data_IF_153447830498
#
_entry.id   IF_153447830498
#
_cell.length_a   1.000
_cell.length_b   1.000
_cell.length_c   1.000
_cell.angle_alpha   90.00
_cell.angle_beta   90.00
_cell.angle_gamma   90.00
#
_symmetry.space_group_name_H-M   'P 1'
#
loop_
_entity.id
_entity.type
_entity.pdbx_description
1 polymer ?
#
# COMPACT_ATOMS: atom_id res chain seq x y z
N UNK A 1 -17.54 -4.15 22.91
CA UNK A 1 -16.38 -4.33 24.20
C UNK A 1 -15.34 -5.35 22.48
N UNK A 2 -14.69 -4.89 22.04
CA UNK A 2 -13.72 -5.72 21.57
C UNK A 2 -12.15 -5.25 21.26
N UNK A 3 -11.45 -6.12 22.49
CA UNK A 3 -9.90 -5.72 22.41
C UNK A 3 -9.35 -5.94 21.25
N UNK A 4 -8.70 -5.37 20.93
CA UNK A 4 -7.69 -5.55 19.38
C UNK A 4 -6.16 -5.27 20.22
N UNK A 5 -5.91 -7.06 20.36
CA UNK A 5 -4.42 -7.88 20.72
C UNK A 5 -4.23 -7.92 19.50
N UNK A 6 -2.97 -7.14 19.09
CA UNK A 6 -1.73 -7.63 17.97
C UNK A 6 -1.96 -6.17 17.15
N UNK A 7 -1.88 -5.09 17.19
CA UNK A 7 -1.34 -4.31 16.14
C UNK A 7 0.67 -4.44 16.91
N UNK A 8 1.31 -4.26 15.86
CA UNK A 8 2.88 -3.86 15.95
C UNK A 8 2.48 -2.50 16.60
N UNK A 9 3.29 -2.79 18.04
CA UNK A 9 3.17 -1.55 18.68
C UNK A 9 4.17 -0.49 18.41
N UNK A 10 4.09 0.72 18.60
CA UNK A 10 4.91 1.70 17.65
C UNK A 10 6.53 1.37 18.38
N UNK A 11 6.30 0.46 19.51
CA UNK A 11 8.09 0.34 19.92
C UNK A 11 8.76 -0.19 19.20
N UNK A 12 7.98 -1.97 18.55
CA UNK A 12 8.08 -2.48 17.84
C UNK A 12 8.35 -2.51 16.16
N UNK A 13 7.77 -1.48 15.97
CA UNK A 13 7.95 -0.93 14.64
C UNK A 13 9.07 0.14 14.51
N UNK A 14 9.44 1.09 15.10
CA UNK A 14 10.96 1.68 15.95
C UNK A 14 12.32 0.72 16.44
N UNK A 15 12.14 -0.49 17.17
CA UNK A 15 12.37 -1.48 16.80
C UNK A 15 12.71 -2.38 16.43
N UNK A 16 12.24 -2.65 15.40
CA UNK A 16 12.34 -2.77 13.59
C UNK A 16 13.15 -2.47 12.75
N UNK A 17 13.06 -0.78 12.65
CA UNK A 17 14.19 0.10 12.34
C UNK A 17 15.98 -0.25 12.62
N UNK A 18 15.62 0.02 13.76
CA UNK A 18 17.23 -0.15 14.61
C UNK A 18 17.78 -1.35 14.89
N UNK A 19 16.65 -2.50 14.73
CA UNK A 19 17.44 -3.74 14.56
C UNK A 19 17.85 -4.08 13.14
N UNK A 20 16.89 -3.56 12.14
CA UNK A 20 17.45 -3.98 10.77
C UNK A 20 19.01 -2.63 10.20
N UNK A 21 19.09 -1.76 10.77
CA UNK A 21 20.45 -0.76 11.19
C UNK A 21 21.38 -1.68 11.38
N UNK A 22 21.17 -2.61 12.70
CA UNK A 22 21.95 -3.66 13.29
C UNK A 22 22.60 -4.77 12.75
N UNK A 23 21.55 -5.11 12.04
CA UNK A 23 21.80 -6.42 10.87
C UNK A 23 23.16 -6.12 9.65
N UNK A 24 22.58 -4.88 8.81
CA UNK A 24 23.22 -4.24 8.47
C UNK A 24 25.08 -3.81 8.48
N UNK A 25 25.57 -4.70 9.33
CA UNK A 25 26.63 -4.29 10.20
C UNK A 25 27.35 -2.82 11.47
N UNK A 26 26.22 -1.96 11.29
CA UNK A 26 26.86 -1.15 12.27
C UNK A 26 26.14 -0.93 13.70
N UNK A 27 27.07 -2.42 14.42
CA UNK A 27 27.27 -2.76 15.73
C UNK A 27 28.16 -2.44 16.10
N UNK A 28 28.90 -1.49 15.81
CA UNK A 28 30.11 -1.55 17.15
C UNK A 28 30.17 -0.10 17.52
N UNK A 29 29.82 0.46 18.30
CA UNK A 29 30.31 1.75 18.77
C UNK A 29 29.69 2.09 20.69
N UNK A 30 29.91 1.58 21.60
CA UNK A 30 29.82 1.93 22.95
C UNK A 30 30.30 3.40 22.96
N UNK A 31 28.59 4.54 23.09
CA UNK A 31 28.90 5.46 23.60
C UNK A 31 28.73 6.43 22.68
N UNK A 32 27.65 7.22 22.42
CA UNK A 32 26.92 8.66 21.85
C UNK A 32 26.30 7.76 20.40
N UNK A 33 25.18 7.10 20.19
CA UNK A 33 24.47 7.56 19.09
C UNK A 33 23.99 8.89 18.51
N UNK A 34 24.98 9.61 18.32
CA UNK A 34 24.79 10.69 17.12
C UNK A 34 23.68 9.94 16.04
N UNK A 35 22.14 10.19 16.28
CA UNK A 35 21.27 10.08 15.39
C UNK A 35 22.31 10.41 14.08
N UNK A 36 22.89 10.13 13.05
CA UNK A 36 23.06 9.95 11.93
C UNK A 36 21.65 9.74 11.37
N UNK A 37 21.26 10.98 10.55
CA UNK A 37 20.00 11.48 9.97
C UNK A 37 20.12 10.19 8.89
N UNK A 38 19.12 8.81 9.09
CA UNK A 38 18.85 8.24 8.19
C UNK A 38 18.38 8.80 6.68
N UNK A 39 19.51 8.75 5.59
CA UNK A 39 18.99 9.25 4.38
C UNK A 39 18.08 7.96 3.86
N UNK A 40 16.81 7.79 4.26
CA UNK A 40 16.22 6.49 3.24
C UNK A 40 15.61 7.37 1.78
N UNK A 41 16.47 6.93 0.68
CA UNK A 41 15.62 7.35 -0.27
C UNK A 41 14.81 6.91 -0.74
N UNK A 42 14.03 7.71 -1.84
CA UNK A 42 12.46 8.21 -1.96
C UNK A 42 12.26 8.13 -3.38
N UNK A 43 11.12 7.44 -4.20
CA UNK A 43 11.25 7.78 -5.43
C UNK A 43 10.38 9.49 -5.42
N UNK A 44 11.06 9.59 -6.95
CA UNK A 44 10.50 11.07 -7.64
C UNK A 44 9.06 11.53 -7.89
N UNK A 45 8.75 12.47 -7.96
CA UNK A 45 7.01 13.01 -7.60
C UNK A 45 6.43 12.75 -9.06
N UNK A 46 7.26 12.44 -10.54
CA UNK A 46 6.91 12.56 -11.28
C UNK A 46 5.46 11.67 -12.24
N UNK A 47 5.39 10.43 -11.42
CA UNK A 47 4.85 9.19 -11.70
C UNK A 47 3.31 9.67 -10.85
N UNK A 48 3.25 10.61 -9.95
CA UNK A 48 2.18 10.67 -8.88
C UNK A 48 1.89 12.04 -9.75
N UNK A 49 2.12 13.22 -10.28
CA UNK A 49 2.00 14.84 -11.05
C UNK A 49 1.46 13.97 -12.46
N UNK A 50 1.92 12.97 -13.09
CA UNK A 50 1.26 12.79 -14.29
C UNK A 50 -0.06 11.65 -14.10
N UNK A 51 -0.50 11.02 -12.83
CA UNK A 51 -1.19 10.59 -12.58
C UNK A 51 -2.72 11.76 -12.29
N UNK A 52 -2.40 12.89 -11.48
CA UNK A 52 -2.70 13.86 -10.93
C UNK A 52 -3.23 14.62 -12.42
N UNK A 53 -2.25 15.03 -13.56
CA UNK A 53 -2.86 15.05 -14.51
C UNK A 53 -4.20 14.62 -15.23
N UNK A 54 -3.84 13.30 -15.60
CA UNK A 54 -4.84 12.56 -15.60
C UNK A 54 -6.87 12.77 -15.39
N UNK A 55 -6.18 13.28 -13.92
CA UNK A 55 -7.52 13.37 -12.66
C UNK A 55 -8.22 14.55 -12.77
N UNK A 56 -7.21 15.66 -13.40
CA UNK A 56 -7.66 16.65 -12.96
C UNK A 56 -8.50 17.70 -13.56
N UNK A 57 -9.32 17.17 -14.65
CA UNK A 57 -10.50 17.39 -15.39
C UNK A 57 -11.74 17.33 -14.88
N UNK A 58 -11.53 15.88 -14.14
CA UNK A 58 -12.68 15.30 -12.95
C UNK A 58 -13.38 15.98 -12.57
N UNK A 59 -15.05 16.11 -12.31
CA UNK A 59 -15.47 16.64 -11.53
C UNK A 59 -15.83 16.15 -9.97
N UNK A 60 -15.81 15.02 -9.91
CA UNK A 60 -15.89 14.33 -8.62
C UNK A 60 -14.60 13.84 -8.00
N UNK A 61 -14.39 14.18 -7.09
CA UNK A 61 -12.60 13.71 -6.77
C UNK A 61 -12.30 13.25 -5.28
N UNK A 62 -12.21 12.01 -5.30
CA UNK A 62 -11.41 11.76 -3.84
C UNK A 62 -10.42 10.47 -3.96
N UNK A 63 -9.69 10.58 -2.75
CA UNK A 63 -9.06 10.30 -2.25
C UNK A 63 -8.73 9.20 -0.97
N UNK A 64 -8.67 8.01 -0.93
CA UNK A 64 -8.77 7.19 -0.37
C UNK A 64 -7.28 7.15 0.34
N UNK A 65 -6.95 6.92 1.60
CA UNK A 65 -5.87 6.81 2.57
C UNK A 65 -6.04 5.74 3.40
N UNK A 66 -5.31 4.57 2.63
CA UNK A 66 -5.59 3.24 3.03
C UNK A 66 -3.34 3.36 3.77
N UNK A 67 -3.16 3.12 4.91
CA UNK A 67 -2.53 2.43 6.26
C UNK A 67 -2.49 1.31 6.45
N UNK A 68 -3.47 0.95 6.47
CA UNK A 68 -3.86 -1.19 6.78
C UNK A 68 -4.08 -1.51 5.83
N UNK A 69 -4.73 -3.18 5.81
CA UNK A 69 -5.44 -3.46 4.72
C UNK A 69 -6.93 -3.41 4.52
N UNK A 70 -7.38 -3.27 6.13
CA UNK A 70 -8.83 -3.32 6.48
C UNK A 70 -9.66 -4.19 5.87
N UNK A 71 -9.37 -5.56 6.22
CA UNK A 71 -10.16 -6.61 5.14
C UNK A 71 -10.68 -6.01 3.82
N UNK A 72 -9.63 -5.03 3.06
CA UNK A 72 -9.86 -5.28 2.05
C UNK A 72 -11.05 -3.62 1.45
N UNK A 73 -11.42 -3.66 2.54
CA UNK A 73 -12.20 -1.70 2.49
C UNK A 73 -11.44 -0.97 1.62
N UNK A 74 -10.33 -0.39 1.41
CA UNK A 74 -9.36 0.16 0.50
C UNK A 74 -9.70 0.01 -0.54
N UNK A 75 -10.33 -0.71 -1.01
CA UNK A 75 -10.44 -1.56 -2.75
C UNK A 75 -12.28 -1.69 -2.77
N UNK A 76 -12.60 -1.98 -1.77
CA UNK A 76 -14.28 -1.70 -1.48
C UNK A 76 -14.99 -0.57 -1.85
N UNK A 77 -14.03 0.10 -0.82
CA UNK A 77 -14.86 1.61 -1.01
C UNK A 77 -14.62 2.49 -2.42
N UNK A 78 -13.87 2.16 -2.75
CA UNK A 78 -13.08 3.03 -4.11
C UNK A 78 -14.21 2.02 -5.12
N UNK A 79 -14.66 1.39 -5.09
CA UNK A 79 -15.75 0.49 -5.71
C UNK A 79 -17.18 1.05 -5.61
N UNK A 80 -17.47 1.38 -3.90
CA UNK A 80 -18.39 2.20 -3.77
C UNK A 80 -18.35 3.41 -4.01
N UNK A 81 -17.89 3.82 -4.09
CA UNK A 81 -17.60 5.14 -4.64
C UNK A 81 -18.37 5.78 -5.71
N UNK A 82 -17.87 4.59 -6.91
CA UNK A 82 -17.93 4.80 -7.89
C UNK A 82 -19.39 4.16 -8.63
N UNK A 83 -20.06 3.33 -7.56
CA UNK A 83 -20.71 2.85 -7.80
C UNK A 83 -22.11 3.91 -7.72
N UNK A 84 -21.94 4.41 -6.08
CA UNK A 84 -22.71 5.82 -5.36
C UNK A 84 -23.25 6.62 -6.70
N UNK A 85 -21.85 6.88 -7.60
CA UNK A 85 -22.17 8.24 -8.25
C UNK A 85 -22.75 7.79 -9.37
N UNK A 86 -22.44 6.40 -9.96
CA UNK A 86 -23.34 6.03 -11.60
C UNK A 86 -25.06 6.16 -11.10
N UNK A 87 -25.30 5.59 -9.96
CA UNK A 87 -26.43 4.90 -9.65
C UNK A 87 -27.23 6.70 -9.59
N UNK A 88 -25.84 8.03 -9.01
CA UNK A 88 -26.90 9.36 -9.32
C UNK A 88 -26.72 9.45 -11.15
N UNK A 89 -26.54 8.77 -11.83
CA UNK A 89 -26.19 9.13 -13.38
C UNK A 89 -24.86 9.94 -13.57
N UNK A 90 -23.91 9.89 -12.84
CA UNK A 90 -22.87 10.46 -13.04
C UNK A 90 -21.85 9.18 -13.98
N UNK A 91 -21.32 9.45 -15.30
CA UNK A 91 -20.64 8.29 -15.82
C UNK A 91 -18.65 8.51 -14.96
N UNK A 92 -18.50 7.47 -15.10
CA UNK A 92 -16.64 7.15 -14.65
C UNK A 92 -15.86 8.42 -15.07
N UNK A 93 -16.09 8.63 -16.52
CA UNK A 93 -15.42 9.53 -17.44
C UNK A 93 -15.22 10.97 -16.90
N UNK A 94 -16.36 11.15 -15.40
CA UNK A 94 -16.32 12.24 -14.33
C UNK A 94 -15.71 12.22 -13.07
N UNK A 95 -15.43 11.06 -12.86
CA UNK A 95 -14.82 10.24 -11.32
C UNK A 95 -13.76 10.48 -11.52
N UNK A 96 -12.82 11.32 -10.52
CA UNK A 96 -11.16 10.92 -9.85
C UNK A 96 -11.14 10.50 -8.99
N UNK A 97 -10.63 9.38 -8.95
CA UNK A 97 -10.80 8.03 -7.45
C UNK A 97 -9.02 7.51 -7.25
N UNK A 98 -8.60 8.10 -6.24
CA UNK A 98 -7.36 7.74 -5.64
C UNK A 98 -6.73 7.03 -4.83
N UNK A 99 -6.43 5.61 -4.88
CA UNK A 99 -6.16 5.17 -3.86
C UNK A 99 -4.55 5.08 -2.91
N UNK A 100 -4.31 5.55 -1.85
CA UNK A 100 -3.04 5.69 -1.68
C UNK A 100 -2.42 4.35 -0.32
N UNK A 101 -2.09 3.30 -1.18
CA UNK A 101 -1.50 1.69 -0.48
C UNK A 101 -0.27 2.45 0.58
N UNK A 102 -0.65 2.97 1.62
CA UNK A 102 1.20 3.24 2.25
C UNK A 102 0.69 2.12 3.41
N UNK A 103 1.89 2.23 4.16
CA UNK A 103 2.16 1.73 5.46
C UNK A 103 2.22 0.01 5.55
N UNK A 104 1.33 -0.73 6.14
CA UNK A 104 0.67 -2.05 6.03
C UNK A 104 0.06 -2.38 4.49
N UNK A 105 -0.96 -1.48 4.01
CA UNK A 105 -1.47 -1.99 3.23
C UNK A 105 -1.10 -2.21 1.56
N UNK A 106 0.71 -1.67 1.58
CA UNK A 106 1.71 -2.28 0.76
C UNK A 106 1.28 -3.47 0.17
N UNK A 107 1.29 -4.41 0.66
CA UNK A 107 0.91 -5.60 -0.46
C UNK A 107 -0.22 -5.98 -0.88
N UNK A 108 -0.98 -5.14 -1.32
CA UNK A 108 -2.41 -5.21 -2.21
C UNK A 108 -2.08 -4.61 -2.95
N UNK A 109 -1.14 -3.81 -3.75
CA UNK A 109 -0.12 -3.42 -5.06
C UNK A 109 0.86 -4.55 -5.47
N UNK A 110 1.03 -5.60 -5.12
CA UNK A 110 2.28 -6.39 -5.14
C UNK A 110 1.43 -8.03 -6.09
N UNK A 111 1.97 -8.40 -7.05
CA UNK A 111 1.96 -9.66 -7.55
C UNK A 111 1.55 -10.63 -6.56
N UNK A 112 1.42 -12.01 -6.57
CA UNK A 112 0.99 -13.15 -5.83
C UNK A 112 2.30 -13.63 -5.65
N UNK A 113 3.17 -13.89 -6.59
CA UNK A 113 4.40 -14.53 -6.57
C UNK A 113 5.63 -13.83 -5.18
N UNK A 114 5.01 -12.31 -4.81
CA UNK A 114 6.05 -11.71 -3.86
C UNK A 114 5.02 -12.22 -2.69
N UNK A 115 3.92 -12.57 -2.67
CA UNK A 115 3.16 -13.24 -1.50
C UNK A 115 3.79 -14.14 -0.73
N UNK A 116 3.93 -14.91 -1.78
CA UNK A 116 4.12 -16.13 -1.34
C UNK A 116 6.20 -16.04 -1.19
N UNK A 117 6.74 -15.51 -2.07
CA UNK A 117 8.43 -15.29 -1.86
C UNK A 117 8.38 -14.87 -0.44
N UNK A 118 7.97 -13.48 0.06
CA UNK A 118 8.49 -12.75 1.20
C UNK A 118 7.18 -12.93 2.23
N UNK A 119 5.98 -13.81 2.29
CA UNK A 119 5.16 -14.63 3.26
C UNK A 119 4.16 -13.16 3.53
N UNK A 120 4.15 -12.49 2.51
CA UNK A 120 3.23 -11.08 2.76
C UNK A 120 2.08 -11.32 3.60
N UNK A 121 1.17 -12.41 3.45
CA UNK A 121 0.21 -12.68 4.41
C UNK A 121 0.39 -12.95 6.04
N UNK A 122 1.95 -13.62 6.47
CA UNK A 122 1.67 -13.81 7.86
C UNK A 122 2.75 -12.08 8.24
N UNK A 123 3.40 -11.47 7.32
CA UNK A 123 3.86 -10.39 7.66
C UNK A 123 2.81 -9.47 8.16
N UNK A 124 2.05 -9.02 7.29
CA UNK A 124 1.27 -8.25 7.05
C UNK A 124 -0.45 -8.55 7.88
N UNK A 125 -0.21 -9.89 8.43
CA UNK A 125 -1.80 -10.22 8.67
C UNK A 125 -3.18 -10.56 7.88
N UNK A 126 -2.55 -10.28 6.94
CA UNK A 126 -3.57 -10.63 5.79
C UNK A 126 -4.12 -12.10 5.20
N UNK A 127 -5.10 -12.72 6.16
CA UNK A 127 -5.58 -14.19 5.69
C UNK A 127 -6.50 -14.83 4.61
N UNK A 128 -6.05 -15.56 3.71
CA UNK A 128 -6.92 -15.99 2.61
C UNK A 128 -8.39 -16.57 3.35
N UNK A 129 -9.28 -16.02 2.65
CA UNK A 129 -10.58 -15.91 3.66
C UNK A 129 -11.38 -17.46 2.98
N UNK A 130 -11.08 -18.32 2.39
CA UNK A 130 -10.97 -19.78 2.25
C UNK A 130 -10.59 -20.41 2.80
N UNK A 131 -8.86 -20.49 2.97
CA UNK A 131 -7.86 -21.45 3.89
C UNK A 131 -8.19 -20.84 5.41
N UNK A 132 -8.04 -20.12 5.84
CA UNK A 132 -8.01 -18.87 6.86
C UNK A 132 -6.78 -19.13 7.73
N UNK A 133 -5.96 -18.96 6.49
CA UNK A 133 -4.73 -19.22 7.07
C UNK A 133 -4.04 -17.74 6.64
N UNK A 134 -2.70 -17.63 6.58
CA UNK A 134 -1.48 -16.27 6.46
C UNK A 134 -1.84 -16.81 4.94
N UNK A 135 -1.94 -15.02 3.90
CA UNK A 135 -2.09 -15.18 2.25
C UNK A 135 -1.15 -15.23 1.88
N UNK A 136 -1.20 -16.32 0.78
CA UNK A 136 0.26 -16.50 -0.32
C UNK A 136 0.31 -15.75 -1.14
N UNK A 137 -1.36 -15.29 -1.59
CA UNK A 137 -1.95 -14.81 -3.04
C UNK A 137 -2.05 -13.37 -2.52
N UNK A 138 -2.48 -12.38 -3.42
CA UNK A 138 -3.41 -11.01 -3.16
C UNK A 138 -4.59 -11.28 -3.34
N UNK A 139 -5.06 -10.74 -2.12
CA UNK A 139 -6.44 -11.18 -1.85
C UNK A 139 -7.81 -9.80 -2.44
N UNK A 140 -6.90 -9.50 -2.99
CA UNK A 140 -8.21 -7.82 -4.09
C UNK A 140 -7.74 -8.10 -5.39
N UNK A 141 -7.10 -8.82 -6.10
CA UNK A 141 -6.71 -9.49 -7.38
C UNK A 141 -7.09 -10.67 -8.01
N UNK A 142 -7.43 -11.04 -9.27
CA UNK A 142 -8.33 -12.53 -9.10
C UNK A 142 -8.84 -13.07 -8.01
N UNK A 143 -9.35 -12.73 -7.28
CA UNK A 143 -10.46 -12.86 -6.62
C UNK A 143 -11.22 -14.13 -6.49
N UNK A 144 -11.63 -14.88 -5.54
CA UNK A 144 -12.05 -15.58 -5.04
C UNK A 144 -13.59 -15.41 -4.44
N UNK A 145 -14.71 -16.16 -4.91
CA UNK A 145 -15.80 -15.78 -4.02
C UNK A 145 -16.08 -15.37 -2.89
N UNK A 146 -15.16 -16.05 -2.11
CA UNK A 146 -14.74 -15.44 -0.04
C UNK A 146 -14.08 -14.18 0.05
N UNK A 147 -13.69 -13.64 -1.55
CA UNK A 147 -12.02 -12.61 -0.71
C UNK A 147 -13.15 -11.52 -0.47
N UNK A 148 -14.23 -11.37 -1.69
CA UNK A 148 -14.95 -9.70 -1.87
C UNK A 148 -16.25 -10.00 -2.32
N UNK A 149 -17.53 -9.28 -1.99
CA UNK A 149 -18.55 -9.62 -1.76
C UNK A 149 -19.44 -9.66 -3.16
N UNK A 150 -18.74 -9.20 -4.30
CA UNK A 150 -18.82 -9.01 -5.31
C UNK A 150 -17.92 -8.93 -6.45
N UNK A 151 -17.79 -9.61 -7.55
CA UNK A 151 -16.35 -9.61 -8.55
C UNK A 151 -16.36 -8.35 -9.00
N UNK A 152 -16.80 -7.50 -9.09
CA UNK A 152 -16.80 -6.21 -9.84
C UNK A 152 -15.70 -5.17 -8.49
N UNK A 153 -15.52 -5.76 -6.98
CA UNK A 153 -14.53 -4.95 -6.67
C UNK A 153 -13.67 -5.41 -6.73
N UNK A 154 -13.25 -6.16 -7.54
CA UNK A 154 -11.62 -6.43 -7.96
C UNK A 154 -10.80 -5.09 -8.18
N UNK A 155 -9.48 -5.30 -7.48
CA UNK A 155 -9.06 -4.16 -8.02
C UNK A 155 -8.60 -3.75 -9.29
N UNK A 156 -8.58 -4.98 -10.04
CA UNK A 156 -8.47 -4.83 -11.65
C UNK A 156 -9.17 -4.14 -12.13
N UNK A 157 -10.70 -4.70 -11.90
CA UNK A 157 -11.97 -4.34 -12.17
C UNK A 157 -12.12 -2.59 -12.41
N UNK A 158 -12.01 -2.13 -10.64
CA UNK A 158 -11.80 -0.68 -10.52
C UNK A 158 -10.95 -0.02 -11.21
N UNK A 159 -9.73 -0.35 -11.47
CA UNK A 159 -8.85 0.20 -12.32
C UNK A 159 -9.27 0.44 -13.71
N UNK A 160 -10.08 -0.46 -14.24
CA UNK A 160 -10.51 -0.36 -15.45
C UNK A 160 -11.41 0.59 -15.55
N UNK A 161 -12.38 0.83 -14.80
CA UNK A 161 -13.04 1.86 -15.20
C UNK A 161 -12.62 3.66 -14.49
N UNK A 162 -11.51 3.38 -14.03
CA UNK A 162 -10.23 4.79 -13.96
C UNK A 162 -9.80 5.09 -12.50
N UNK A 163 -10.03 4.33 -11.54
CA UNK A 163 -9.51 4.13 -10.05
C UNK A 163 -8.04 4.10 -10.14
N UNK A 164 -7.13 4.85 -9.85
CA UNK A 164 -5.72 4.78 -10.00
C UNK A 164 -4.99 4.18 -8.28
N UNK A 165 -4.76 3.89 -8.47
CA UNK A 165 -3.60 3.17 -7.11
C UNK A 165 -2.05 3.69 -7.47
N UNK A 166 -2.57 4.11 -5.59
CA UNK A 166 -0.48 4.17 -5.59
C UNK A 166 -0.14 3.65 -4.67
N UNK A 167 1.21 3.26 -4.82
CA UNK A 167 1.91 2.40 -3.37
C UNK A 167 3.20 3.90 -2.59
N UNK A 168 3.04 3.72 -1.41
CA UNK A 168 4.04 4.35 -0.73
C UNK A 168 5.92 3.90 -0.97
N UNK A 169 6.28 4.46 -1.65
CA UNK A 169 8.17 3.74 -2.05
C UNK A 169 8.60 3.90 -0.64
N UNK A 170 8.31 5.18 0.46
CA UNK A 170 9.23 4.89 1.56
C UNK A 170 8.40 3.86 2.82
N UNK A 171 7.33 3.42 2.66
CA UNK A 171 7.19 2.08 2.86
C UNK A 171 7.83 0.68 2.27
N UNK A 172 7.44 0.35 1.15
CA UNK A 172 8.85 -0.17 0.67
C UNK A 172 9.82 -0.53 0.79
N UNK A 173 10.86 0.53 0.91
CA UNK A 173 12.19 0.78 1.55
C UNK A 173 12.14 0.42 2.89
N UNK A 174 11.33 0.81 4.05
CA UNK A 174 11.11 0.07 5.52
C UNK A 174 10.98 -1.14 5.62
N UNK A 175 10.12 -1.54 4.76
CA UNK A 175 9.53 -3.20 4.84
C UNK A 175 10.67 -3.85 3.95
N UNK A 176 11.69 -3.18 2.61
CA UNK A 176 12.71 -4.21 2.47
C UNK A 176 13.59 -4.35 3.67
N UNK A 177 14.03 -3.29 4.08
CA UNK A 177 14.94 -4.04 5.69
C UNK A 177 14.69 -4.80 6.43
N UNK A 178 12.99 -4.91 6.96
CA UNK A 178 12.50 -6.21 7.82
C UNK A 178 12.41 -7.13 6.80
N UNK A 179 12.25 -7.61 5.70
CA UNK A 179 11.31 -8.79 5.14
C UNK A 179 13.48 -9.36 4.67
N UNK A 180 14.60 -8.55 4.50
CA UNK A 180 16.15 -9.56 4.08
C UNK A 180 16.41 -9.93 4.79
N UNK A 181 16.13 -9.74 6.13
CA UNK A 181 17.19 -10.84 6.89
C UNK A 181 16.22 -12.18 6.67
N UNK A 182 14.86 -12.44 6.65
CA UNK A 182 14.09 -14.11 7.05
C UNK A 182 14.05 -14.05 5.34
N UNK A 183 14.44 -13.58 3.99
CA UNK A 183 14.39 -13.95 2.58
C UNK A 183 16.08 -14.64 2.51
N UNK A 184 16.50 -13.51 3.98
CA UNK A 184 18.51 -14.17 3.51
C UNK A 184 18.99 -12.94 2.01
N UNK A 185 18.62 -11.66 1.77
CA UNK A 185 18.61 -10.92 0.97
C UNK A 185 19.35 -10.11 1.41
N UNK A 186 19.95 -9.16 0.56
CA UNK A 186 20.26 -7.76 1.05
C UNK A 186 18.73 -6.80 0.78
N UNK A 187 18.12 -5.81 1.57
CA UNK A 187 17.58 -4.76 1.33
C UNK A 187 17.26 -4.14 0.19
N UNK A 188 18.27 -3.79 -0.48
CA UNK A 188 18.39 -3.22 -1.86
C UNK A 188 18.06 -4.31 -3.09
N UNK A 189 18.11 -5.11 -2.51
CA UNK A 189 18.05 -6.33 -3.57
C UNK A 189 15.61 -7.33 -3.10
N UNK A 190 15.61 -6.92 -2.60
CA UNK A 190 14.52 -7.18 -1.78
C UNK A 190 13.55 -5.98 -2.31
N UNK A 191 14.25 -4.76 -2.05
CA UNK A 191 13.53 -3.42 -2.46
C UNK A 191 13.46 -3.59 -4.12
N UNK A 192 14.13 -4.05 -4.87
CA UNK A 192 14.28 -4.18 -6.60
C UNK A 192 12.87 -4.95 -6.56
N UNK A 193 12.92 -6.07 -5.68
CA UNK A 193 11.70 -7.55 -6.01
C UNK A 193 10.45 -6.59 -5.75
N UNK A 194 10.17 -6.07 -5.01
CA UNK A 194 9.11 -5.24 -4.28
C UNK A 194 8.29 -4.47 -5.57
N UNK A 195 9.63 -3.68 -6.30
CA UNK A 195 9.03 -2.78 -7.64
C UNK A 195 8.92 -3.57 -8.40
N UNK A 196 9.54 -4.52 -8.79
CA UNK A 196 9.66 -5.28 -10.15
C UNK A 196 8.26 -6.04 -10.46
N UNK A 197 7.88 -6.50 -9.06
CA UNK A 197 6.38 -7.26 -8.82
C UNK A 197 5.43 -6.28 -8.63
N UNK A 198 5.20 -5.18 -8.92
CA UNK A 198 4.07 -4.25 -8.71
C UNK A 198 3.21 -4.69 -9.04
N UNK A 199 2.16 -4.78 -8.94
CA UNK A 199 0.66 -4.88 -10.41
C UNK A 199 0.98 -3.97 -11.34
N UNK A 200 0.34 -4.67 -12.72
CA UNK A 200 0.01 -3.28 -13.52
C UNK A 200 -0.44 -2.25 -13.30
N UNK A 201 0.03 -0.66 -13.46
CA UNK A 201 -0.81 0.91 -13.36
C UNK A 201 -0.94 0.79 -12.18
N UNK A 202 0.16 0.68 -11.15
CA UNK A 202 0.26 0.88 -9.38
C UNK A 202 1.30 2.34 -9.66
N UNK A 203 1.13 3.16 -9.34
CA UNK A 203 1.40 4.31 -9.37
C UNK A 203 2.81 4.69 -7.91
N UNK A 204 3.97 4.51 -7.96
CA UNK A 204 5.20 4.65 -6.93
C UNK A 204 4.68 6.21 -6.62
N UNK A 205 4.92 6.40 -5.20
CA UNK A 205 4.35 7.79 -4.70
C UNK A 205 5.88 7.63 -3.63
N UNK A 206 6.32 8.90 -3.89
CA UNK A 206 7.81 9.54 -3.00
C UNK A 206 7.52 8.86 -1.36
N UNK A 207 6.21 9.13 -0.91
CA UNK A 207 5.81 8.14 0.42
C UNK A 207 4.19 8.71 0.23
N UNK A 208 3.47 7.83 1.19
CA UNK A 208 2.16 8.09 1.26
C UNK A 208 1.62 9.21 1.53
N UNK A 209 2.08 9.48 2.95
CA UNK A 209 1.63 10.83 3.70
C UNK A 209 2.05 12.38 2.50
N UNK A 210 3.25 12.11 1.75
CA UNK A 210 3.84 13.25 1.08
C UNK A 210 2.25 13.50 -0.24
N UNK A 211 2.29 12.06 -0.63
CA UNK A 211 0.77 11.95 -1.91
C UNK A 211 -0.35 12.51 -1.32
N UNK A 212 -0.82 12.29 0.15
CA UNK A 212 -2.35 12.43 0.53
C UNK A 212 -1.92 13.99 0.80
N UNK A 213 -1.36 14.90 0.99
CA UNK A 213 -0.68 16.21 0.78
C UNK A 213 -1.23 16.82 -0.69
N UNK A 214 -0.44 15.91 -1.21
CA UNK A 214 -0.27 16.03 -2.63
C UNK A 214 -1.40 16.42 -3.19
N UNK A 215 -2.43 14.86 -3.75
CA UNK A 215 -3.62 15.03 -3.97
C UNK A 215 -4.77 15.56 -3.22
N UNK A 216 -4.37 16.16 -2.15
CA UNK A 216 -5.64 16.66 -1.57
C UNK A 216 -5.28 18.26 -2.06
N UNK A 217 -4.22 18.87 -2.09
CA UNK A 217 -3.83 20.16 -2.96
C UNK A 217 -4.39 20.16 -4.52
N UNK A 218 -4.37 19.17 -5.07
CA UNK A 218 -5.00 18.98 -6.26
C UNK A 218 -6.42 19.25 -6.01
N UNK A 219 -7.52 19.48 -5.20
CA UNK A 219 -8.68 19.43 -4.97
C UNK A 219 -9.20 17.84 -5.07
N UNK A 220 -9.15 17.28 -4.59
CA UNK A 220 -10.00 16.05 -4.11
C UNK A 220 -10.02 15.90 -2.41
N UNK A 221 -11.29 15.14 -2.23
CA UNK A 221 -11.64 14.92 -0.89
C UNK A 221 -11.02 14.09 0.04
N UNK A 222 -10.85 14.04 1.20
CA UNK A 222 -10.36 13.31 1.97
C UNK A 222 -11.61 11.70 2.13
N UNK A 223 -10.80 10.32 2.42
CA UNK A 223 -11.71 9.70 2.83
C UNK A 223 -10.50 8.45 3.26
N UNK A 224 -10.59 8.20 4.96
CA UNK A 224 -9.78 7.55 5.78
C UNK A 224 -10.16 5.81 5.46
N UNK A 225 -9.15 4.93 4.86
CA UNK A 225 -9.93 3.74 4.44
C UNK A 225 -8.81 2.83 5.15
N UNK A 226 -8.04 2.89 6.32
CA UNK A 226 -7.60 2.12 7.09
C UNK A 226 -8.08 1.53 8.70
#
# INVERSE_FOLDING_TARGET
VFESENSIDRRGFLGAIVAGAAAAGLARIPGAMAAESMDLPVAGSEALDAALKKLSGRKYRQVFDAPRPNESMPVIWSWAFLHTLNKLKVEDSNIGCFVILRHEAIPFAMQDQLWAKYKLGEVFKIDDKTTKAPSVRNVVTNIKPEDLPIPEMAMEKVQARGVTFGVCDLAMTVYSMMLAGPANMKPEDVKKDLVAGLLPGIVVLPSGVYAVHRIQSAGFTYCFAG
#
